data_IF_117503840878
#
_entry.id   IF_117503840878
#
_cell.length_a   1.000
_cell.length_b   1.000
_cell.length_c   1.000
_cell.angle_alpha   90.00
_cell.angle_beta   90.00
_cell.angle_gamma   90.00
#
_symmetry.space_group_name_H-M   'P 1'
#
loop_
_entity.id
_entity.type
_entity.pdbx_description
1 polymer ?
#
# COMPACT_ATOMS: atom_id res chain seq x y z
N UNK A 1 6.85 31.13 17.66
CA UNK A 1 6.14 30.22 16.74
C UNK A 1 4.79 30.42 17.25
N UNK A 2 3.56 30.66 16.26
CA UNK A 2 2.35 30.98 16.90
C UNK A 2 2.12 29.94 16.32
N UNK A 3 1.55 28.81 17.52
CA UNK A 3 1.06 27.80 17.45
C UNK A 3 -0.69 28.03 16.38
N UNK A 4 -0.97 26.93 15.36
CA UNK A 4 -1.36 26.79 14.30
C UNK A 4 -2.86 26.50 14.68
N UNK A 5 -2.80 25.78 15.66
CA UNK A 5 -4.13 25.82 16.88
C UNK A 5 -4.68 27.12 17.49
N UNK A 6 -4.22 27.52 17.62
CA UNK A 6 -4.40 28.81 18.11
C UNK A 6 -5.34 30.20 17.46
N UNK A 7 -4.90 30.25 16.14
CA UNK A 7 -5.33 30.57 15.33
C UNK A 7 -6.70 30.35 14.58
N UNK A 8 -7.01 29.11 14.54
CA UNK A 8 -7.87 28.21 14.20
C UNK A 8 -9.31 28.34 15.72
N UNK A 9 -8.72 28.17 16.86
CA UNK A 9 -9.38 28.54 17.72
C UNK A 9 -10.10 30.29 18.30
N UNK A 10 -9.39 31.29 17.42
CA UNK A 10 -9.43 32.17 17.84
C UNK A 10 -10.59 32.94 16.35
N UNK A 11 -10.36 32.30 15.00
CA UNK A 11 -11.68 32.11 13.89
C UNK A 11 -12.55 32.04 14.68
N UNK A 12 -12.79 30.15 14.86
CA UNK A 12 -14.02 29.94 15.09
C UNK A 12 -14.55 30.64 16.35
N UNK A 13 -14.00 30.82 17.30
CA UNK A 13 -14.59 32.62 18.33
C UNK A 13 -15.31 33.14 17.93
N UNK A 14 -14.52 33.88 16.95
CA UNK A 14 -14.73 35.02 16.05
C UNK A 14 -16.08 34.80 15.24
N UNK A 15 -15.97 33.79 14.34
CA UNK A 15 -16.91 32.97 13.50
C UNK A 15 -18.68 32.95 14.00
N UNK A 16 -18.20 31.85 15.00
CA UNK A 16 -19.30 31.65 15.70
C UNK A 16 -19.86 33.48 16.82
N UNK A 17 -18.86 34.22 17.55
CA UNK A 17 -19.41 35.41 17.96
C UNK A 17 -20.35 36.59 17.16
N UNK A 18 -19.80 36.62 15.61
CA UNK A 18 -20.27 37.34 14.84
C UNK A 18 -21.80 36.60 13.89
N UNK A 19 -21.91 35.06 14.09
CA UNK A 19 -23.05 34.66 13.62
C UNK A 19 -23.87 34.53 14.71
N UNK A 20 -23.66 34.56 16.05
CA UNK A 20 -24.57 34.45 17.04
C UNK A 20 -25.24 36.57 17.42
N UNK A 21 -24.76 37.38 17.05
CA UNK A 21 -24.79 38.40 17.38
C UNK A 21 -25.49 39.12 15.83
N UNK A 22 -25.29 38.62 14.48
CA UNK A 22 -26.20 38.70 13.95
C UNK A 22 -27.55 38.09 13.76
N UNK A 23 -27.58 36.78 13.97
CA UNK A 23 -29.13 36.01 14.52
C UNK A 23 -29.92 36.57 15.27
N UNK A 24 -29.02 37.38 16.53
CA UNK A 24 -29.76 38.08 17.59
C UNK A 24 -30.30 39.76 16.75
N UNK A 25 -29.79 39.99 16.13
CA UNK A 25 -30.19 41.53 15.89
C UNK A 25 -30.70 41.88 14.04
N UNK A 26 -30.86 40.21 13.45
CA UNK A 26 -31.81 39.83 12.30
C UNK A 26 -33.37 39.32 12.89
N UNK A 27 -34.47 40.23 11.71
CA UNK A 27 -35.99 39.57 12.03
C UNK A 27 -36.98 39.41 10.85
N UNK A 28 -37.46 38.39 11.03
CA UNK A 28 -38.15 38.14 9.62
C UNK A 28 -37.40 36.52 9.16
N UNK A 29 -37.71 37.02 7.72
CA UNK A 29 -36.93 36.17 6.47
C UNK A 29 -35.21 36.53 6.58
N UNK A 30 -35.06 37.75 7.15
CA UNK A 30 -33.89 37.76 6.84
C UNK A 30 -32.83 36.60 7.91
N UNK A 31 -33.39 36.67 8.69
CA UNK A 31 -32.56 36.00 9.96
C UNK A 31 -32.96 34.39 9.28
N UNK A 32 -33.62 33.52 9.00
CA UNK A 32 -33.69 32.54 8.74
C UNK A 32 -32.78 32.40 7.17
N UNK A 33 -32.45 33.27 6.41
CA UNK A 33 -31.75 32.97 5.40
C UNK A 33 -30.27 33.12 6.16
N UNK A 34 -29.80 34.25 6.76
CA UNK A 34 -28.64 33.70 7.28
C UNK A 34 -28.17 32.79 8.59
N UNK A 35 -29.50 32.53 9.20
CA UNK A 35 -28.86 30.76 9.75
C UNK A 35 -28.85 29.86 8.94
N UNK A 36 -29.88 29.66 7.70
CA UNK A 36 -29.67 28.87 6.67
C UNK A 36 -28.24 29.00 5.89
N UNK A 37 -27.56 30.28 5.61
CA UNK A 37 -26.16 30.07 4.74
C UNK A 37 -24.75 29.70 6.17
N UNK A 38 -25.08 29.87 7.09
CA UNK A 38 -24.34 29.94 8.66
C UNK A 38 -24.03 28.48 8.61
N UNK A 39 -25.23 27.43 8.41
CA UNK A 39 -25.47 25.89 8.54
C UNK A 39 -24.70 26.05 7.05
N UNK A 40 -24.89 26.21 6.20
CA UNK A 40 -25.04 25.59 4.74
C UNK A 40 -23.48 25.88 4.10
N UNK A 41 -22.88 27.00 4.49
CA UNK A 41 -21.37 26.81 3.86
C UNK A 41 -20.48 26.79 4.07
N UNK A 42 -20.43 26.24 6.08
CA UNK A 42 -19.26 25.23 6.48
C UNK A 42 -19.71 23.70 6.17
N UNK A 43 -20.72 23.20 6.01
CA UNK A 43 -21.11 22.16 5.55
C UNK A 43 -20.83 21.80 3.68
N UNK A 44 -20.80 23.19 2.89
CA UNK A 44 -20.68 22.72 1.54
C UNK A 44 -18.77 22.67 1.72
N UNK A 45 -18.19 23.70 2.56
CA UNK A 45 -16.73 24.15 2.26
C UNK A 45 -16.00 22.46 3.02
N UNK A 46 -16.25 21.92 4.01
CA UNK A 46 -16.37 20.83 4.69
C UNK A 46 -16.11 19.33 3.66
N UNK A 47 -17.64 19.59 2.84
CA UNK A 47 -17.78 18.53 1.99
C UNK A 47 -16.56 18.47 0.39
N UNK A 48 -16.84 19.25 0.17
CA UNK A 48 -15.63 19.96 -0.72
C UNK A 48 -14.40 19.67 -0.43
N UNK A 49 -13.91 20.05 0.80
CA UNK A 49 -12.68 19.98 1.46
C UNK A 49 -12.40 18.55 1.52
N UNK A 50 -13.26 17.19 2.45
CA UNK A 50 -13.28 15.75 2.12
C UNK A 50 -13.41 15.07 0.75
N UNK A 51 -14.19 16.18 -0.26
CA UNK A 51 -14.29 15.43 -1.64
C UNK A 51 -12.71 15.67 -2.26
N UNK A 52 -11.83 16.58 -1.92
CA UNK A 52 -10.71 16.87 -2.61
C UNK A 52 -10.11 15.94 -2.10
N UNK A 53 -10.23 15.57 -1.05
CA UNK A 53 -8.98 14.93 0.09
C UNK A 53 -9.19 13.09 -0.62
N UNK A 54 -10.47 12.86 -0.77
CA UNK A 54 -10.90 11.56 -1.27
C UNK A 54 -10.35 11.53 -2.42
N UNK A 55 -10.29 12.61 -3.53
CA UNK A 55 -9.58 12.55 -4.83
C UNK A 55 -7.98 12.56 -4.91
N UNK A 56 -7.49 12.98 -4.10
CA UNK A 56 -6.13 13.85 -3.87
C UNK A 56 -5.32 14.05 -2.44
N UNK A 57 -5.15 12.42 -2.09
CA UNK A 57 -4.99 12.38 -0.24
C UNK A 57 -3.55 12.89 -0.42
N UNK A 58 -2.56 13.08 -1.59
CA UNK A 58 -0.75 13.27 -1.87
C UNK A 58 -0.97 15.02 -1.35
N UNK A 59 -2.34 15.79 -1.11
CA UNK A 59 -2.18 17.09 -1.01
C UNK A 59 -1.94 16.93 0.45
N UNK A 60 -2.38 16.53 1.50
CA UNK A 60 -2.22 16.81 2.78
C UNK A 60 -0.43 17.22 3.40
N UNK A 61 0.25 16.54 2.52
CA UNK A 61 1.78 16.44 3.16
C UNK A 61 2.15 17.85 2.01
N UNK A 62 2.73 18.66 3.16
CA UNK A 62 3.68 19.83 3.00
C UNK A 62 5.13 19.09 2.17
N UNK A 63 5.53 19.91 1.20
CA UNK A 63 6.95 19.41 0.84
C UNK A 63 8.08 19.15 1.72
N UNK A 64 7.51 20.05 3.00
CA UNK A 64 8.94 20.28 4.09
C UNK A 64 8.70 19.12 5.16
N UNK A 65 7.81 18.70 5.60
CA UNK A 65 7.40 17.07 5.81
C UNK A 65 7.52 16.00 5.23
N UNK A 66 8.48 16.30 4.08
CA UNK A 66 9.32 14.81 3.80
C UNK A 66 10.47 14.66 4.07
N UNK A 67 11.64 14.05 4.07
CA UNK A 67 12.79 14.10 4.45
C UNK A 67 13.58 14.39 3.61
N UNK A 68 14.13 15.57 3.56
CA UNK A 68 15.14 15.73 2.32
C UNK A 68 15.87 15.06 1.38
N UNK A 69 15.83 13.78 1.78
CA UNK A 69 17.11 12.82 0.83
C UNK A 69 15.65 12.44 0.20
N UNK A 70 14.40 12.21 0.10
CA UNK A 70 13.79 11.24 -0.57
C UNK A 70 12.76 12.09 -1.54
N UNK A 71 13.10 12.27 -3.12
CA UNK A 71 12.03 12.96 -3.74
C UNK A 71 10.74 12.42 -3.46
N UNK A 72 9.82 13.66 -3.04
CA UNK A 72 8.58 13.59 -3.52
C UNK A 72 7.65 12.20 -4.27
N UNK A 73 8.24 12.33 -5.73
CA UNK A 73 7.73 11.15 -6.66
C UNK A 73 8.33 9.61 -6.15
N UNK A 74 9.01 9.60 -5.85
CA UNK A 74 9.27 8.01 -5.54
C UNK A 74 8.37 7.60 -3.77
N UNK A 75 8.39 8.80 -3.31
CA UNK A 75 7.53 8.47 -2.21
C UNK A 75 5.81 7.98 -2.19
N UNK A 76 5.46 8.94 -3.29
CA UNK A 76 4.38 8.99 -3.69
C UNK A 76 3.78 7.38 -4.88
N UNK A 77 5.04 7.27 -5.45
CA UNK A 77 5.03 6.09 -5.78
C UNK A 77 5.03 4.80 -4.85
N UNK A 78 5.86 4.75 -4.29
CA UNK A 78 5.60 4.14 -3.01
C UNK A 78 4.46 3.70 -2.23
N UNK A 79 3.47 4.34 -1.76
CA UNK A 79 2.20 4.48 -1.02
C UNK A 79 1.28 4.05 -2.09
N UNK A 80 1.73 4.23 -3.68
CA UNK A 80 0.14 4.24 -4.70
C UNK A 80 0.73 2.40 -4.93
N UNK A 81 1.58 1.55 -4.64
CA UNK A 81 1.94 0.35 -5.10
C UNK A 81 2.24 -0.12 -3.77
N UNK A 82 1.33 -0.41 -2.82
CA UNK A 82 1.41 -1.83 -1.87
C UNK A 82 2.70 -1.45 -0.87
N UNK A 83 3.06 -0.47 -0.74
CA UNK A 83 4.65 -0.53 -0.36
C UNK A 83 4.84 -0.98 0.91
N UNK A 84 3.35 -1.63 1.83
CA UNK A 84 3.98 -2.07 3.12
C UNK A 84 4.95 -3.20 3.33
N UNK A 85 4.76 -4.34 2.04
CA UNK A 85 4.81 -5.63 2.11
C UNK A 85 6.35 -4.93 1.67
N UNK A 86 7.02 -4.55 0.40
CA UNK A 86 8.32 -3.66 0.00
C UNK A 86 9.05 -3.53 1.27
N UNK A 87 8.62 -2.47 1.98
CA UNK A 87 9.32 -1.69 2.87
C UNK A 87 9.60 -2.65 4.11
N UNK A 88 8.41 -4.00 4.53
CA UNK A 88 8.68 -4.41 5.57
C UNK A 88 9.96 -5.83 5.06
N UNK A 89 9.88 -6.21 3.87
CA UNK A 89 10.74 -7.24 3.35
C UNK A 89 12.35 -6.07 3.21
N UNK A 90 12.50 -5.10 3.31
CA UNK A 90 13.52 -4.19 3.41
C UNK A 90 13.90 -4.71 4.16
N UNK A 91 13.20 -3.70 5.18
CA UNK A 91 13.81 -3.80 6.46
C UNK A 91 14.21 -5.11 7.29
N UNK A 92 13.21 -6.22 6.90
CA UNK A 92 13.48 -7.56 7.71
C UNK A 92 15.25 -8.18 7.14
N UNK A 93 15.42 -7.90 5.37
CA UNK A 93 16.87 -8.51 4.60
C UNK A 93 17.66 -7.56 5.19
N UNK A 94 17.44 -6.14 5.60
CA UNK A 94 18.48 -4.99 6.19
C UNK A 94 18.74 -5.57 7.56
N UNK A 95 18.04 -5.64 8.68
CA UNK A 95 17.86 -6.20 9.87
C UNK A 95 18.91 -7.10 9.65
N UNK A 96 18.25 -8.47 8.78
CA UNK A 96 19.40 -9.74 9.18
C UNK A 96 20.40 -9.76 9.04
N UNK A 97 20.97 -8.85 7.86
CA UNK A 97 21.97 -8.53 7.28
C UNK A 97 22.96 -7.49 8.30
N UNK A 98 22.55 -6.71 8.70
CA UNK A 98 22.87 -5.65 9.76
C UNK A 98 23.14 -7.08 10.83
N UNK A 99 22.62 -7.42 11.98
CA UNK A 99 22.81 -8.57 12.40
C UNK A 99 23.95 -9.14 12.46
N UNK A 100 24.42 -9.79 10.78
CA UNK A 100 25.41 -10.31 10.78
C UNK A 100 26.70 -10.02 10.41
N UNK A 101 26.67 -8.82 10.00
CA UNK A 101 27.70 -8.04 10.00
C UNK A 101 28.08 -7.30 11.10
N UNK A 102 27.14 -7.04 11.74
CA UNK A 102 27.53 -5.71 13.35
C UNK A 102 28.80 -6.59 14.36
N UNK A 103 28.23 -7.90 14.60
CA UNK A 103 29.43 -8.10 15.45
C UNK A 103 31.04 -8.67 14.61
N UNK A 104 31.05 -8.39 13.65
CA UNK A 104 32.13 -8.42 13.15
C UNK A 104 33.07 -7.43 12.90
N UNK A 105 32.14 -5.92 12.82
CA UNK A 105 32.92 -4.84 12.65
C UNK A 105 32.92 -4.32 14.08
N UNK A 106 32.34 -4.59 15.03
CA UNK A 106 32.44 -4.29 16.24
C UNK A 106 33.32 -4.29 16.94
N UNK A 107 34.22 -6.25 16.60
CA UNK A 107 35.15 -6.68 16.94
C UNK A 107 36.40 -6.34 16.27
N UNK A 108 36.24 -5.92 15.02
CA UNK A 108 37.54 -5.72 14.31
C UNK A 108 37.94 -4.24 14.41
N UNK A 109 39.46 -3.69 14.79
CA UNK A 109 39.73 -2.27 14.58
C UNK A 109 39.55 -2.17 13.25
N UNK A 110 38.64 -2.80 12.32
CA UNK A 110 38.71 -2.35 10.60
C UNK A 110 39.37 -1.40 10.21
N UNK A 111 40.40 -1.30 9.28
CA UNK A 111 40.57 -0.63 8.44
C UNK A 111 39.04 -0.29 7.47
N UNK A 112 39.62 1.17 6.95
CA UNK A 112 37.67 1.59 5.89
C UNK A 112 37.86 0.47 4.56
N UNK A 113 39.16 -0.05 4.40
CA UNK A 113 38.74 -1.21 3.10
C UNK A 113 38.65 -2.30 3.64
N UNK A 114 38.60 -3.15 4.84
CA UNK A 114 37.81 -4.19 5.18
C UNK A 114 36.58 -3.93 5.47
N UNK A 115 35.95 -2.62 6.40
CA UNK A 115 34.19 -2.18 6.37
C UNK A 115 34.35 -1.94 5.04
N UNK A 116 34.61 -1.33 3.77
CA UNK A 116 33.91 -1.62 2.60
C UNK A 116 33.44 -3.10 2.00
N UNK A 117 34.53 -3.74 2.23
CA UNK A 117 34.51 -5.26 2.41
C UNK A 117 33.42 -6.14 2.80
N UNK A 118 33.41 -5.60 3.90
CA UNK A 118 32.24 -6.17 4.80
C UNK A 118 30.73 -5.77 4.03
N UNK A 119 30.76 -4.73 3.95
CA UNK A 119 29.38 -3.64 3.54
C UNK A 119 29.14 -3.96 1.82
N UNK A 120 29.79 -4.89 1.26
CA UNK A 120 29.90 -5.03 0.48
C UNK A 120 28.88 -6.70 -0.22
N UNK A 121 29.77 -7.42 0.81
CA UNK A 121 29.24 -9.00 1.40
C UNK A 121 28.07 -8.93 1.91
N UNK A 122 27.74 -7.79 2.99
CA UNK A 122 26.45 -7.69 3.56
C UNK A 122 25.16 -7.31 2.05
N UNK A 123 25.72 -6.62 1.36
CA UNK A 123 24.52 -6.36 0.16
C UNK A 123 24.15 -7.58 -0.53
N UNK A 124 25.59 -7.78 -0.90
CA UNK A 124 25.23 -9.33 -1.81
C UNK A 124 24.73 -10.50 -0.96
N UNK A 125 24.63 -10.64 0.09
CA UNK A 125 24.00 -11.51 1.09
C UNK A 125 22.34 -11.02 1.18
N UNK A 126 22.07 -9.60 1.22
CA UNK A 126 21.15 -8.92 0.89
C UNK A 126 20.41 -9.33 -0.49
N UNK A 127 21.11 -8.74 -1.30
CA UNK A 127 20.66 -9.29 -2.65
C UNK A 127 19.99 -11.10 -2.92
N UNK A 128 20.54 -12.37 -2.29
CA UNK A 128 20.61 -13.32 -2.22
C UNK A 128 19.59 -14.08 -1.42
N UNK A 129 19.29 -13.03 -0.31
CA UNK A 129 17.98 -13.07 0.78
C UNK A 129 16.71 -12.87 -0.03
N UNK A 130 16.96 -11.88 -0.75
CA UNK A 130 15.65 -10.99 -1.64
C UNK A 130 15.08 -12.31 -2.76
N UNK A 131 16.07 -12.46 -2.83
CA UNK A 131 15.76 -13.44 -4.68
C UNK A 131 15.62 -14.72 -4.25
N UNK A 132 15.97 -15.20 -3.09
CA UNK A 132 15.13 -16.46 -2.32
C UNK A 132 13.99 -16.36 -2.19
N UNK A 133 13.62 -15.02 -1.99
CA UNK A 133 12.15 -15.43 -1.59
C UNK A 133 11.21 -14.11 -2.61
N UNK A 134 11.57 -14.72 -3.49
CA UNK A 134 10.62 -14.46 -5.09
C UNK A 134 9.70 -15.28 -5.50
N UNK A 135 8.39 -14.88 -5.96
CA UNK A 135 7.94 -15.75 -6.46
C UNK A 135 7.79 -15.14 -8.09
N UNK A 136 7.80 -16.24 -8.77
CA UNK A 136 7.86 -16.24 -10.11
C UNK A 136 6.43 -16.48 -10.70
N UNK A 137 5.79 -15.59 -11.63
CA UNK A 137 4.67 -15.88 -12.48
C UNK A 137 4.59 -15.71 -13.41
N UNK A 138 4.88 -16.64 -14.40
CA UNK A 138 4.23 -17.36 -16.27
C UNK A 138 3.01 -16.34 -16.52
N UNK A 139 2.99 -15.36 -16.96
CA UNK A 139 1.41 -14.44 -17.88
C UNK A 139 1.22 -15.00 -18.72
N UNK A 140 2.41 -15.09 -19.95
CA UNK A 140 2.14 -16.16 -20.88
C UNK A 140 0.57 -16.64 -21.76
N UNK A 141 0.19 -17.49 -20.72
CA UNK A 141 -0.78 -17.62 -20.52
C UNK A 141 -2.32 -16.81 -20.75
N UNK A 142 -2.16 -15.81 -19.95
CA UNK A 142 -3.28 -14.84 -20.38
C UNK A 142 -2.71 -13.67 -21.72
N UNK A 143 -1.84 -13.54 -21.85
CA UNK A 143 -1.05 -12.57 -22.79
C UNK A 143 0.52 -12.98 -23.50
N UNK A 144 0.57 -13.48 -24.81
CA UNK A 144 2.30 -14.04 -24.98
C UNK A 144 2.79 -13.19 -25.23
N UNK A 145 2.53 -11.55 -24.86
CA UNK A 145 3.36 -10.31 -24.97
C UNK A 145 3.88 -10.53 -23.19
N UNK A 146 3.59 -11.21 -22.19
CA UNK A 146 3.79 -11.17 -20.94
C UNK A 146 5.35 -11.92 -20.88
N UNK A 147 6.06 -11.69 -20.37
CA UNK A 147 6.47 -12.79 -20.45
C UNK A 147 6.79 -13.70 -18.51
N UNK A 148 7.22 -13.14 -17.87
CA UNK A 148 7.03 -13.12 -16.13
C UNK A 148 6.94 -11.91 -15.29
N UNK A 149 6.56 -11.85 -14.47
CA UNK A 149 6.43 -11.58 -13.03
C UNK A 149 7.17 -11.85 -12.01
N UNK A 150 7.94 -11.01 -11.75
CA UNK A 150 7.94 -11.10 -10.06
C UNK A 150 7.83 -10.44 -8.45
N UNK A 151 7.67 -11.38 -8.22
CA UNK A 151 6.49 -11.01 -6.58
C UNK A 151 7.75 -11.05 -5.44
N UNK A 152 7.86 -10.30 -5.07
CA UNK A 152 8.09 -10.41 -3.52
C UNK A 152 7.61 -11.36 -2.38
N UNK A 153 7.78 -12.28 -1.73
CA UNK A 153 6.70 -12.91 -0.73
C UNK A 153 6.94 -12.04 0.40
N UNK A 154 5.72 -11.83 1.24
CA UNK A 154 6.67 -11.36 3.00
C UNK A 154 5.88 -12.52 3.67
N UNK A 155 6.24 -12.64 4.81
CA UNK A 155 5.94 -13.57 5.64
C UNK A 155 4.29 -13.68 6.01
N UNK A 156 3.81 -12.00 6.30
CA UNK A 156 1.82 -11.75 6.25
C UNK A 156 1.52 -11.60 5.12
N UNK A 157 1.79 -11.86 4.06
CA UNK A 157 1.52 -11.96 2.64
C UNK A 157 0.16 -12.80 2.48
N UNK A 158 -1.64 -12.28 2.37
CA UNK A 158 -1.86 -12.94 2.19
C UNK A 158 -2.87 -13.16 0.35
N UNK A 159 -3.32 -14.20 0.34
CA UNK A 159 -4.28 -14.18 -0.99
C UNK A 159 -4.71 -13.36 -1.21
N UNK A 160 -5.76 -12.51 -0.61
CA UNK A 160 -6.86 -11.29 -1.22
C UNK A 160 -5.62 -9.98 -2.12
N UNK A 161 -4.58 -9.68 -1.19
CA UNK A 161 -3.30 -8.73 -1.30
C UNK A 161 -2.91 -9.18 -2.46
N UNK A 162 -2.20 -10.42 -2.53
CA UNK A 162 -1.93 -11.36 -3.52
C UNK A 162 -2.61 -11.34 -5.15
N UNK A 163 -3.78 -11.53 -5.21
CA UNK A 163 -4.37 -11.86 -5.82
C UNK A 163 -4.61 -10.49 -6.85
N UNK A 164 -5.02 -9.16 -6.14
CA UNK A 164 -5.50 -8.16 -5.90
C UNK A 164 -4.26 -7.32 -7.09
N UNK A 165 -3.24 -7.63 -6.45
CA UNK A 165 -1.81 -6.83 -7.02
C UNK A 165 -1.80 -7.75 -8.37
N UNK A 166 -1.89 -8.81 -8.29
CA UNK A 166 -1.65 -9.95 -9.74
C UNK A 166 -2.75 -9.78 -10.90
N UNK A 167 -3.92 -9.06 -10.37
CA UNK A 167 -5.08 -8.70 -11.57
C UNK A 167 -4.61 -7.10 -11.87
N UNK A 168 -4.38 -6.30 -10.91
CA UNK A 168 -3.77 -5.25 -11.56
C UNK A 168 -2.89 -5.35 -12.82
N UNK A 169 -1.59 -5.87 -12.58
CA UNK A 169 -1.09 -6.05 -13.91
C UNK A 169 -1.91 -6.89 -15.39
N UNK A 170 -3.11 -7.83 -14.64
CA UNK A 170 -3.94 -7.96 -15.63
C UNK A 170 -5.41 -7.76 -16.10
N UNK A 171 -5.35 -6.72 -15.61
CA UNK A 171 -6.65 -5.78 -15.65
C UNK A 171 -7.40 -5.47 -16.90
N UNK A 172 -6.21 -5.44 -18.16
CA UNK A 172 -6.84 -5.08 -19.56
C UNK A 172 -7.44 -6.71 -20.22
N UNK A 173 -6.92 -7.32 -19.81
CA UNK A 173 -7.46 -8.76 -20.26
C UNK A 173 -8.15 -9.82 -19.11
N UNK A 174 -8.55 -9.37 -17.77
CA UNK A 174 -8.83 -10.00 -17.18
C UNK A 174 -10.36 -9.34 -16.14
N UNK A 175 -11.51 -9.56 -15.90
CA UNK A 175 -12.49 -8.99 -15.18
C UNK A 175 -12.16 -9.04 -13.31
N UNK A 176 -12.22 -7.86 -12.55
CA UNK A 176 -12.07 -8.08 -11.31
C UNK A 176 -13.21 -8.77 -11.04
N UNK A 177 -12.37 -9.76 -9.40
CA UNK A 177 -13.54 -10.78 -8.82
C UNK A 177 -13.94 -12.14 -9.51
N UNK A 178 -12.96 -12.30 -10.36
CA UNK A 178 -12.92 -13.57 -11.39
C UNK A 178 -12.19 -14.64 -11.50
N UNK A 179 -11.56 -14.67 -9.90
CA UNK A 179 -10.37 -15.88 -10.06
C UNK A 179 -10.97 -17.03 -9.60
N UNK A 180 -10.42 -17.81 -10.28
CA UNK A 180 -11.45 -19.42 -10.16
C UNK A 180 -12.50 -19.54 -11.11
N UNK A 181 -12.53 -18.57 -11.40
CA UNK A 181 -13.94 -18.51 -12.98
C UNK A 181 -13.74 -18.55 -14.40
N UNK A 182 -13.19 -17.24 -14.56
CA UNK A 182 -12.35 -16.77 -15.80
C UNK A 182 -11.27 -17.10 -16.09
N UNK A 183 -10.22 -16.93 -14.66
CA UNK A 183 -9.06 -17.56 -15.03
C UNK A 183 -8.26 -18.13 -13.27
N UNK A 184 -7.32 -18.69 -13.63
CA UNK A 184 -6.50 -19.20 -12.25
C UNK A 184 -4.97 -19.42 -12.47
N UNK A 185 -4.56 -19.87 -11.14
CA UNK A 185 -2.91 -19.73 -11.15
C UNK A 185 -2.37 -21.52 -10.89
N UNK A 186 -1.73 -21.85 -11.76
CA UNK A 186 -1.13 -23.45 -11.97
C UNK A 186 0.09 -23.50 -11.33
N UNK A 187 -0.03 -24.37 -10.37
CA UNK A 187 1.45 -24.43 -10.07
C UNK A 187 2.20 -25.55 -11.20
N UNK A 188 3.42 -24.92 -11.93
CA UNK A 188 4.19 -25.49 -12.98
C UNK A 188 4.59 -26.66 -12.53
N UNK A 189 5.28 -26.99 -11.45
CA UNK A 189 5.79 -28.27 -10.83
C UNK A 189 4.77 -29.49 -10.28
N UNK A 190 3.92 -29.06 -9.67
CA UNK A 190 3.10 -30.06 -8.85
C UNK A 190 1.75 -30.20 -10.37
N UNK A 191 1.32 -29.32 -11.10
CA UNK A 191 0.39 -29.38 -12.36
C UNK A 191 -1.03 -29.19 -11.62
N UNK A 192 -0.97 -28.93 -10.11
CA UNK A 192 -1.72 -28.45 -8.97
C UNK A 192 -2.79 -26.98 -9.89
N UNK A 193 -3.89 -27.24 -10.39
CA UNK A 193 -4.27 -25.84 -10.36
C UNK A 193 -4.98 -25.05 -9.05
N UNK A 194 -5.05 -24.21 -8.98
CA UNK A 194 -5.02 -23.17 -7.22
C UNK A 194 -6.41 -23.01 -7.49
N UNK A 195 -7.53 -23.61 -7.70
CA UNK A 195 -8.91 -23.22 -7.35
C UNK A 195 -9.52 -23.05 -5.95
N UNK A 196 -8.71 -23.02 -4.86
CA UNK A 196 -9.45 -23.69 -3.48
C UNK A 196 -8.65 -22.27 -2.88
N UNK A 197 -8.87 -20.54 -3.41
CA UNK A 197 -8.42 -19.80 -2.88
C UNK A 197 -8.88 -18.17 -3.39
N UNK A 198 -9.27 -17.35 -3.06
CA UNK A 198 -9.68 -16.11 -3.34
C UNK A 198 -10.86 -16.18 -3.20
N UNK A 199 -11.46 -15.07 -3.81
CA UNK A 199 -12.83 -14.65 -3.35
C UNK A 199 -14.00 -15.55 -3.60
N UNK A 200 -14.12 -16.27 -4.23
CA UNK A 200 -15.18 -17.40 -4.50
C UNK A 200 -14.63 -18.32 -3.16
N UNK A 201 -13.64 -18.61 -3.37
CA UNK A 201 -13.35 -19.67 -1.86
C UNK A 201 -13.16 -18.94 -0.63
N UNK A 202 -13.55 -17.69 -0.28
CA UNK A 202 -13.71 -17.21 0.93
C UNK A 202 -15.05 -16.55 0.73
N UNK A 203 -15.87 -16.02 -0.14
CA UNK A 203 -17.54 -16.46 0.66
C UNK A 203 -18.01 -17.88 0.19
N UNK A 204 -17.71 -18.62 0.04
CA UNK A 204 -18.00 -20.02 0.28
C UNK A 204 -17.64 -21.06 1.55
N UNK A 205 -16.58 -20.42 2.44
CA UNK A 205 -15.97 -21.24 2.96
C UNK A 205 -16.01 -20.02 4.60
N UNK A 206 -15.74 -19.13 4.31
CA UNK A 206 -15.76 -18.15 5.72
C UNK A 206 -16.97 -16.83 5.28
N UNK A 207 -17.53 -16.56 4.63
CA UNK A 207 -18.74 -15.53 4.17
C UNK A 207 -17.91 -14.22 4.05
N UNK A 208 -16.98 -14.09 3.87
CA UNK A 208 -15.97 -12.82 3.25
C UNK A 208 -16.34 -12.79 1.85
N UNK A 209 -15.33 -11.56 1.65
CA UNK A 209 -15.09 -11.35 -0.06
C UNK A 209 -13.36 -11.64 -0.17
N UNK A 210 -12.90 -11.30 1.54
CA UNK A 210 -11.49 -11.88 1.48
C UNK A 210 -11.36 -12.56 1.62
N UNK A 211 -9.72 -13.41 1.05
CA UNK A 211 -9.09 -14.93 1.55
C UNK A 211 -7.85 -13.82 2.19
N UNK A 212 -8.09 -13.92 3.66
CA UNK A 212 -7.08 -13.18 4.19
C UNK A 212 -6.32 -14.33 4.81
N UNK A 213 -5.83 -15.65 4.47
CA UNK A 213 -5.12 -16.79 4.96
C UNK A 213 -3.39 -16.69 4.16
N UNK A 214 -2.68 -16.99 4.93
CA UNK A 214 -1.55 -16.55 4.00
C UNK A 214 -1.05 -17.30 2.76
N UNK A 215 0.05 -17.05 2.27
CA UNK A 215 0.23 -17.55 0.56
C UNK A 215 0.68 -18.86 1.01
N UNK A 216 1.14 -18.91 2.63
CA UNK A 216 2.20 -20.12 3.28
C UNK A 216 1.34 -21.58 3.33
N UNK A 217 0.24 -20.22 4.02
CA UNK A 217 -0.98 -21.60 4.17
C UNK A 217 -1.86 -22.23 3.25
N UNK A 218 -1.57 -21.71 2.09
CA UNK A 218 -2.24 -21.85 0.74
C UNK A 218 -1.60 -23.16 -0.06
N UNK A 219 -0.09 -23.27 0.33
CA UNK A 219 0.91 -23.99 -0.40
C UNK A 219 1.49 -23.13 -1.50
N UNK A 220 1.44 -21.46 -1.50
CA UNK A 220 2.38 -20.78 -2.06
C UNK A 220 3.51 -20.14 -1.29
N UNK A 221 4.73 -20.78 -1.63
CA UNK A 221 6.07 -20.71 -1.33
C UNK A 221 7.22 -19.59 -1.58
N UNK A 222 7.92 -18.89 -1.26
CA UNK A 222 8.91 -18.36 -2.40
C UNK A 222 9.48 -19.49 -3.42
N UNK A 223 10.06 -19.31 -4.62
CA UNK A 223 10.78 -20.46 -5.53
C UNK A 223 9.06 -21.35 -6.24
N UNK A 224 8.30 -20.48 -6.06
CA UNK A 224 6.91 -21.58 -6.53
C UNK A 224 7.03 -21.06 -8.05
N UNK A 225 6.97 -21.88 -8.60
CA UNK A 225 6.70 -21.32 -10.51
C UNK A 225 5.43 -21.47 -10.88
N UNK A 226 4.84 -20.54 -10.72
CA UNK A 226 2.85 -20.25 -11.32
C UNK A 226 2.90 -20.02 -12.41
N UNK A 227 1.87 -20.72 -13.32
CA UNK A 227 1.36 -19.70 -14.26
C UNK A 227 0.26 -19.53 -14.30
N UNK A 228 -0.45 -18.23 -14.97
CA UNK A 228 -1.51 -17.64 -14.80
C UNK A 228 -2.39 -17.97 -16.56
N UNK A 229 -3.27 -18.60 -16.02
CA UNK A 229 -4.14 -19.25 -17.26
C UNK A 229 -5.48 -18.91 -17.40
N UNK A 230 -5.78 -18.45 -18.13
CA UNK A 230 -7.34 -18.45 -18.63
C UNK A 230 -8.05 -19.44 -18.82
N UNK A 231 -9.14 -19.67 -18.14
CA UNK A 231 -10.24 -20.18 -18.21
C UNK A 231 -11.02 -20.31 -19.52
N UNK A 232 -11.50 -21.55 -20.17
CA UNK A 232 -11.96 -21.26 -21.43
C UNK A 232 -13.64 -21.54 -21.33
#
# INVERSE_FOLDING_TARGET
MVNPLWIISLFLGLSETTAGVVAALASGWVQGALTLFAIVFPLLVSGAFFTVLWRKPEVLYAPGDFPEHVPVGTYVDGMRRGSRGQVELLEEVVRETLESVLPSFLSSKATPAEAMQLVNEAIESAHDGIASRVLTIDLSGVDQSFLQAQFPLFEGATVSDFLDRLWAMLRDHVKPYTYGTHWVLIDRKGGHVLRDIGTQWAKNNLGSADDERLLKDVGIHANSDLAAVLLR
#
